data_IF_302782277953
#
_entry.id   IF_302782277953
#
_cell.length_a   1.000
_cell.length_b   1.000
_cell.length_c   1.000
_cell.angle_alpha   90.00
_cell.angle_beta   90.00
_cell.angle_gamma   90.00
#
_symmetry.space_group_name_H-M   'P 1'
#
loop_
_entity.id
_entity.type
_entity.pdbx_description
1 polymer ?
#
# COMPACT_ATOMS: atom_id res chain seq x y z
N UNK A 1 -41.09 -18.92 35.47
CA UNK A 1 -41.17 -20.53 36.31
C UNK A 1 -39.96 -21.02 35.85
N UNK A 2 -39.42 -21.42 36.67
CA UNK A 2 -38.39 -22.61 36.79
C UNK A 2 -37.41 -23.40 35.94
N UNK A 3 -36.22 -22.97 36.13
CA UNK A 3 -35.01 -24.16 36.34
C UNK A 3 -35.29 -25.44 35.30
N UNK A 4 -34.09 -26.03 35.05
CA UNK A 4 -33.34 -26.69 35.32
C UNK A 4 -31.82 -26.93 34.97
N UNK A 5 -30.66 -26.91 35.86
CA UNK A 5 -29.28 -27.69 36.15
C UNK A 5 -29.23 -29.29 35.31
N UNK A 6 -28.75 -29.20 35.07
CA UNK A 6 -28.22 -30.78 34.75
C UNK A 6 -26.69 -30.80 34.77
N UNK A 7 -25.96 -30.89 35.40
CA UNK A 7 -24.45 -31.67 35.85
C UNK A 7 -24.57 -33.05 35.63
N UNK A 8 -23.30 -33.80 34.97
CA UNK A 8 -23.03 -34.95 35.19
C UNK A 8 -21.43 -35.20 34.62
N UNK A 9 -20.18 -34.54 35.20
CA UNK A 9 -19.72 -35.47 36.11
C UNK A 9 -18.82 -36.78 35.18
N UNK A 10 -17.46 -36.41 35.43
CA UNK A 10 -16.20 -37.30 35.75
C UNK A 10 -16.02 -38.92 35.58
N UNK A 11 -15.64 -39.26 34.79
CA UNK A 11 -15.56 -40.72 34.60
C UNK A 11 -14.02 -41.22 33.95
N UNK A 12 -13.65 -41.65 35.22
CA UNK A 12 -11.45 -41.76 35.56
C UNK A 12 -11.60 -43.12 35.02
N UNK A 13 -11.07 -43.84 34.40
CA UNK A 13 -10.89 -45.32 34.11
C UNK A 13 -9.29 -45.09 34.07
N UNK A 14 -8.95 -46.10 35.65
CA UNK A 14 -7.71 -46.69 35.51
C UNK A 14 -7.16 -48.10 35.39
N UNK A 15 -6.92 -48.57 33.83
CA UNK A 15 -6.56 -49.61 33.94
C UNK A 15 -5.32 -49.99 34.24
N UNK A 16 -5.36 -50.98 35.07
CA UNK A 16 -3.67 -51.61 35.63
C UNK A 16 -3.77 -53.31 34.14
N UNK A 17 -2.75 -53.22 34.25
CA UNK A 17 -2.49 -54.21 33.14
C UNK A 17 -1.22 -55.00 33.66
N UNK A 18 -1.22 -56.22 33.91
CA UNK A 18 -0.44 -57.18 34.80
C UNK A 18 0.91 -57.19 34.27
N UNK A 19 2.17 -57.28 34.22
CA UNK A 19 3.28 -57.60 33.98
C UNK A 19 3.73 -59.30 34.25
N UNK A 20 3.23 -60.07 32.98
CA UNK A 20 4.02 -61.46 32.86
C UNK A 20 5.42 -61.19 32.16
N UNK A 21 6.21 -61.88 32.58
CA UNK A 21 7.20 -62.09 32.23
C UNK A 21 7.84 -63.34 32.00
N UNK A 22 8.00 -62.50 30.35
CA UNK A 22 8.60 -64.14 29.78
C UNK A 22 10.37 -64.18 29.50
N UNK A 23 10.95 -64.39 30.37
CA UNK A 23 12.52 -64.58 29.97
C UNK A 23 12.81 -65.16 28.97
N UNK A 24 13.37 -65.15 27.95
CA UNK A 24 14.12 -65.88 26.98
C UNK A 24 15.82 -65.21 26.33
N UNK A 25 16.72 -65.51 26.64
CA UNK A 25 18.13 -65.36 26.73
C UNK A 25 18.21 -64.60 25.20
N UNK A 26 19.64 -64.01 25.74
CA UNK A 26 20.56 -63.83 24.79
C UNK A 26 20.93 -63.84 23.11
N UNK A 27 20.96 -62.92 22.40
CA UNK A 27 21.55 -62.51 21.49
C UNK A 27 22.04 -60.98 21.99
N UNK A 28 23.32 -61.01 21.90
CA UNK A 28 24.09 -59.36 22.44
C UNK A 28 24.34 -59.15 20.77
N UNK A 29 23.23 -58.33 19.89
CA UNK A 29 23.85 -57.35 19.19
C UNK A 29 23.38 -55.99 19.75
N UNK A 30 25.02 -55.56 19.70
CA UNK A 30 25.58 -54.02 20.24
C UNK A 30 24.90 -52.79 19.19
N UNK A 31 23.92 -52.63 18.83
CA UNK A 31 23.53 -51.55 17.76
C UNK A 31 24.32 -50.36 18.53
N UNK A 32 25.47 -50.44 19.04
CA UNK A 32 25.94 -48.54 19.50
C UNK A 32 25.65 -47.82 18.25
N UNK A 33 24.16 -47.47 18.47
CA UNK A 33 23.91 -46.10 18.08
C UNK A 33 24.36 -45.15 18.43
N UNK A 34 25.45 -45.00 17.50
CA UNK A 34 26.46 -43.42 17.38
C UNK A 34 25.53 -42.36 17.28
N UNK A 35 25.13 -41.59 18.22
CA UNK A 35 24.54 -40.28 18.47
C UNK A 35 25.36 -39.32 17.23
N UNK A 36 25.14 -39.16 15.72
CA UNK A 36 26.57 -38.36 15.18
C UNK A 36 26.09 -37.05 15.39
N UNK A 37 27.28 -36.27 16.49
CA UNK A 37 27.15 -34.67 16.92
C UNK A 37 27.00 -33.95 15.65
N UNK A 38 25.65 -33.07 15.27
CA UNK A 38 25.76 -32.18 14.43
C UNK A 38 27.38 -31.11 14.23
N UNK A 39 27.77 -31.17 13.07
CA UNK A 39 28.71 -30.38 12.58
C UNK A 39 28.53 -29.87 10.99
N UNK A 40 29.55 -28.83 11.19
CA UNK A 40 29.15 -28.07 10.22
C UNK A 40 30.91 -27.92 9.72
N UNK A 41 31.05 -27.34 8.95
CA UNK A 41 32.13 -26.92 8.13
C UNK A 41 33.03 -25.25 8.06
N UNK A 42 31.31 -24.67 8.40
CA UNK A 42 31.67 -23.37 8.00
C UNK A 42 30.38 -22.66 8.70
N UNK A 43 30.24 -21.39 9.01
CA UNK A 43 28.45 -20.53 9.49
C UNK A 43 28.88 -19.48 8.53
N UNK A 44 27.96 -18.49 7.37
CA UNK A 44 28.43 -17.58 6.84
C UNK A 44 27.57 -16.23 7.74
N UNK A 45 27.74 -16.11 8.84
CA UNK A 45 27.03 -14.99 9.48
C UNK A 45 27.04 -13.29 8.79
N UNK A 46 27.72 -13.54 7.82
CA UNK A 46 27.86 -12.13 7.39
C UNK A 46 26.99 -12.40 6.13
N UNK A 47 25.96 -13.47 5.64
CA UNK A 47 24.99 -13.42 4.69
C UNK A 47 23.46 -14.16 5.63
N UNK A 48 23.41 -13.34 6.59
CA UNK A 48 22.58 -13.98 7.38
C UNK A 48 21.32 -13.36 7.03
N UNK A 49 20.18 -13.63 6.96
CA UNK A 49 19.12 -12.96 6.69
C UNK A 49 18.31 -12.85 7.62
N UNK A 50 18.06 -11.70 7.92
CA UNK A 50 16.74 -11.20 9.16
C UNK A 50 15.79 -11.12 8.89
N UNK A 51 14.26 -11.92 9.48
CA UNK A 51 13.14 -11.36 8.80
C UNK A 51 12.58 -9.55 8.77
N UNK A 52 12.87 -8.95 9.45
CA UNK A 52 12.63 -7.69 9.64
C UNK A 52 13.62 -6.89 10.43
N UNK A 53 13.29 -5.84 10.75
CA UNK A 53 14.31 -4.83 11.67
C UNK A 53 13.53 -4.83 13.03
N UNK A 54 13.60 -4.58 14.00
CA UNK A 54 13.26 -3.80 15.74
C UNK A 54 12.88 -2.69 15.88
N UNK A 55 12.16 -2.43 16.74
CA UNK A 55 12.02 -1.16 17.07
C UNK A 55 11.81 -0.76 18.55
N UNK A 56 12.58 0.02 18.89
CA UNK A 56 13.58 0.40 20.05
C UNK A 56 11.99 0.39 21.08
N UNK A 57 11.74 -0.38 22.20
CA UNK A 57 10.97 -0.45 23.61
C UNK A 57 9.69 -1.19 22.55
N UNK A 58 9.39 -1.87 21.34
CA UNK A 58 8.77 -2.44 21.12
C UNK A 58 8.57 -3.97 21.41
N UNK A 59 7.67 -4.73 21.38
CA UNK A 59 7.72 -6.28 21.54
C UNK A 59 8.41 -6.54 19.72
N UNK A 60 9.05 -7.44 19.48
CA UNK A 60 9.71 -7.84 18.42
C UNK A 60 9.76 -9.50 18.47
N UNK A 61 8.90 -10.23 17.46
CA UNK A 61 9.43 -11.57 17.41
C UNK A 61 9.72 -11.51 15.49
N UNK A 62 10.54 -12.12 15.34
CA UNK A 62 11.28 -12.52 14.17
C UNK A 62 12.15 -13.55 13.84
N UNK A 63 13.26 -13.76 12.72
CA UNK A 63 13.51 -14.68 12.70
C UNK A 63 15.01 -14.00 12.35
N UNK A 64 16.08 -14.66 11.99
CA UNK A 64 17.99 -15.07 11.33
C UNK A 64 17.70 -16.52 10.66
N UNK A 65 18.33 -16.78 9.70
CA UNK A 65 18.41 -17.82 8.79
C UNK A 65 19.73 -17.78 8.25
N UNK A 66 20.98 -18.33 9.05
CA UNK A 66 22.50 -18.11 9.03
C UNK A 66 22.83 -19.67 8.05
N UNK A 67 23.51 -18.84 6.70
CA UNK A 67 23.87 -20.56 5.94
C UNK A 67 25.17 -21.16 6.19
N UNK A 68 25.09 -22.22 6.26
CA UNK A 68 26.37 -22.82 6.59
C UNK A 68 27.00 -23.81 5.28
N UNK A 69 28.08 -24.74 5.50
CA UNK A 69 28.75 -25.03 4.47
C UNK A 69 29.01 -26.27 5.16
N UNK A 70 29.41 -27.77 4.63
CA UNK A 70 30.04 -29.02 5.35
C UNK A 70 29.05 -29.42 6.02
N UNK A 71 27.74 -29.61 6.58
CA UNK A 71 26.69 -30.13 7.62
C UNK A 71 26.87 -32.07 6.84
N UNK A 72 26.70 -32.47 8.33
CA UNK A 72 27.04 -33.98 7.95
C UNK A 72 25.36 -34.76 8.09
N UNK A 73 24.42 -34.08 8.35
CA UNK A 73 23.32 -34.74 8.15
C UNK A 73 22.69 -35.03 9.86
N UNK A 74 23.45 -34.94 10.70
CA UNK A 74 22.68 -35.19 11.74
C UNK A 74 21.71 -33.93 12.30
N UNK A 75 20.96 -34.81 13.40
CA UNK A 75 19.90 -33.90 13.69
C UNK A 75 20.38 -32.75 14.72
N UNK A 76 20.15 -32.15 14.96
CA UNK A 76 20.21 -30.71 16.64
C UNK A 76 19.51 -30.74 17.34
N UNK A 77 18.78 -30.38 18.48
CA UNK A 77 17.77 -29.98 19.53
C UNK A 77 17.90 -28.47 19.26
N UNK A 78 16.98 -27.96 20.16
CA UNK A 78 16.62 -26.41 19.99
C UNK A 78 18.12 -25.90 21.16
N UNK A 79 18.57 -24.92 20.70
CA UNK A 79 19.44 -24.51 21.75
C UNK A 79 18.82 -23.72 22.61
N UNK A 80 19.55 -22.90 23.30
CA UNK A 80 19.23 -22.11 24.57
C UNK A 80 19.63 -20.27 24.38
N UNK A 81 18.36 -19.47 24.81
CA UNK A 81 18.31 -18.51 23.80
C UNK A 81 20.08 -17.71 24.77
N UNK A 82 20.35 -16.83 23.80
CA UNK A 82 21.47 -15.79 23.24
C UNK A 82 21.22 -14.51 23.58
N UNK A 83 21.66 -13.71 24.53
CA UNK A 83 21.39 -12.34 24.54
C UNK A 83 22.22 -11.57 23.65
N UNK A 84 21.55 -10.74 23.42
CA UNK A 84 22.12 -9.47 22.69
C UNK A 84 23.17 -8.75 23.26
N UNK A 85 23.92 -8.19 22.66
CA UNK A 85 24.88 -7.32 22.74
C UNK A 85 25.09 -6.15 21.84
N UNK A 86 25.24 -4.83 22.11
CA UNK A 86 25.01 -3.85 21.70
C UNK A 86 23.63 -3.13 22.50
N UNK A 87 22.99 -3.28 21.18
CA UNK A 87 21.68 -2.97 22.24
C UNK A 87 20.67 -4.31 22.93
N UNK A 88 20.87 -3.95 24.21
CA UNK A 88 20.21 -5.20 24.86
C UNK A 88 18.79 -5.19 24.58
N UNK A 89 18.05 -6.25 25.50
CA UNK A 89 16.31 -6.49 25.57
C UNK A 89 15.97 -7.36 24.17
N UNK A 90 16.79 -8.12 23.35
CA UNK A 90 16.94 -8.85 22.29
C UNK A 90 17.05 -10.04 22.75
N UNK A 91 16.72 -11.43 22.81
CA UNK A 91 17.10 -12.96 22.73
C UNK A 91 17.08 -14.19 21.19
N UNK A 92 18.48 -14.54 21.29
CA UNK A 92 18.09 -15.26 19.72
C UNK A 92 18.36 -16.70 20.22
N UNK A 93 17.30 -17.49 20.40
CA UNK A 93 17.23 -18.82 19.60
C UNK A 93 16.94 -19.88 18.98
N UNK A 94 18.33 -20.77 18.60
CA UNK A 94 17.95 -22.25 17.39
C UNK A 94 17.20 -23.02 17.58
N UNK A 95 16.23 -22.96 16.55
CA UNK A 95 15.06 -23.86 16.34
C UNK A 95 16.23 -25.29 16.14
N UNK A 96 15.33 -26.48 16.67
CA UNK A 96 15.40 -27.68 16.27
C UNK A 96 15.77 -28.01 15.04
N UNK A 97 16.20 -28.77 14.59
CA UNK A 97 16.45 -29.25 13.43
C UNK A 97 17.41 -30.71 12.62
N UNK A 98 17.39 -31.02 11.64
CA UNK A 98 18.34 -31.63 10.59
C UNK A 98 19.33 -31.08 9.45
N UNK A 99 20.66 -31.32 9.61
CA UNK A 99 21.10 -30.78 8.60
C UNK A 99 21.41 -31.36 7.46
N UNK A 100 21.52 -30.97 6.73
CA UNK A 100 22.09 -31.33 5.12
C UNK A 100 23.18 -31.87 4.91
N UNK A 101 23.46 -32.89 4.38
CA UNK A 101 24.67 -33.54 3.74
C UNK A 101 25.30 -32.08 2.97
N UNK A 102 26.71 -31.53 3.41
CA UNK A 102 26.46 -30.11 2.72
C UNK A 102 25.72 -28.70 3.23
N UNK A 103 25.72 -27.98 1.71
CA UNK A 103 25.58 -26.78 2.19
C UNK A 103 23.73 -26.58 2.96
N UNK A 104 23.66 -25.56 3.91
CA UNK A 104 22.10 -25.32 3.57
C UNK A 104 22.21 -23.90 5.17
N UNK A 105 20.77 -24.11 5.44
CA UNK A 105 21.06 -23.23 6.71
C UNK A 105 20.18 -23.47 8.07
N UNK A 106 20.61 -22.59 9.30
CA UNK A 106 20.45 -22.83 10.61
C UNK A 106 19.23 -21.92 10.80
N UNK A 107 18.12 -22.11 11.62
CA UNK A 107 17.36 -20.41 11.86
C UNK A 107 17.28 -20.80 13.32
N UNK A 108 17.56 -18.88 13.51
CA UNK A 108 17.27 -18.75 15.25
C UNK A 108 16.09 -17.86 15.62
N UNK A 109 14.89 -18.56 15.80
CA UNK A 109 14.01 -17.17 16.75
C UNK A 109 14.96 -16.27 17.41
N UNK A 110 14.15 -15.04 17.37
CA UNK A 110 14.62 -13.80 18.19
C UNK A 110 13.54 -13.50 18.26
N UNK A 111 13.57 -13.07 20.15
CA UNK A 111 12.49 -12.49 20.82
C UNK A 111 12.87 -11.52 21.73
N UNK A 112 12.11 -10.41 22.35
CA UNK A 112 12.09 -9.34 23.14
C UNK A 112 11.65 -8.14 22.54
N UNK A 113 11.85 -7.12 23.75
CA UNK A 113 11.77 -5.65 23.78
C UNK A 113 13.13 -5.17 23.48
N UNK A 114 14.03 -4.68 22.85
CA UNK A 114 15.05 -3.66 22.63
C UNK A 114 15.04 -2.28 23.49
N UNK A 115 16.27 -2.12 23.83
CA UNK A 115 16.01 -0.66 24.81
C UNK A 115 16.78 0.18 24.39
N UNK A 116 17.64 0.35 23.47
CA UNK A 116 17.86 1.79 22.29
C UNK A 116 18.12 1.10 21.04
N UNK A 117 17.86 2.31 20.36
CA UNK A 117 18.27 2.17 18.60
C UNK A 117 19.65 1.85 18.45
N UNK A 118 20.33 1.01 17.24
CA UNK A 118 21.25 1.14 16.71
C UNK A 118 21.34 -0.57 16.73
N UNK A 119 22.06 -1.36 16.68
CA UNK A 119 22.36 -2.80 16.63
C UNK A 119 22.86 -3.27 17.87
N UNK A 120 21.64 -4.48 17.23
CA UNK A 120 21.74 -5.94 18.36
C UNK A 120 22.31 -7.28 17.74
N UNK A 121 23.72 -7.61 18.55
CA UNK A 121 24.48 -8.56 17.62
C UNK A 121 24.47 -9.93 18.84
N UNK A 122 24.56 -10.50 17.91
CA UNK A 122 24.01 -12.54 18.34
C UNK A 122 25.81 -12.86 18.20
N UNK A 123 26.17 -13.38 19.33
CA UNK A 123 27.58 -14.25 18.83
C UNK A 123 27.05 -15.72 19.23
N UNK A 124 26.89 -16.24 18.27
CA UNK A 124 26.38 -17.89 18.17
C UNK A 124 27.16 -18.85 17.80
N UNK A 125 27.84 -20.26 18.42
CA UNK A 125 28.14 -21.46 18.35
C UNK A 125 27.41 -22.31 17.75
N UNK A 126 27.78 -22.70 16.77
CA UNK A 126 27.00 -24.20 16.01
C UNK A 126 27.77 -24.86 15.18
N UNK A 127 27.98 -26.17 15.37
CA UNK A 127 28.91 -27.71 15.10
C UNK A 127 30.36 -27.29 14.92
N UNK A 128 30.91 -26.53 15.83
CA UNK A 128 32.13 -26.24 16.01
C UNK A 128 32.66 -25.00 15.51
N UNK A 129 31.60 -24.49 15.14
CA UNK A 129 31.95 -22.80 14.21
C UNK A 129 31.54 -22.30 14.81
N UNK A 130 32.22 -20.78 15.72
CA UNK A 130 31.45 -19.23 15.76
C UNK A 130 31.64 -18.02 15.13
N UNK A 131 30.72 -17.31 14.66
CA UNK A 131 30.46 -16.33 14.08
C UNK A 131 28.96 -15.18 14.72
N UNK A 132 29.32 -14.19 14.53
CA UNK A 132 28.32 -12.87 14.87
C UNK A 132 27.20 -12.66 13.57
N UNK A 133 26.11 -12.34 13.92
CA UNK A 133 24.90 -11.80 13.02
C UNK A 133 24.42 -10.30 13.94
N UNK A 134 23.73 -9.94 13.31
CA UNK A 134 23.00 -8.64 14.01
C UNK A 134 21.62 -8.09 13.46
N UNK A 135 20.50 -7.36 14.41
CA UNK A 135 19.13 -7.02 14.12
C UNK A 135 19.78 -5.63 14.10
N UNK A 136 18.94 -4.62 13.43
CA UNK A 136 18.79 -3.22 13.35
C UNK A 136 17.68 -3.00 13.84
N UNK A 137 17.70 -1.89 15.38
CA UNK A 137 16.52 -1.68 16.13
C UNK A 137 16.89 -0.40 15.94
N UNK A 138 15.82 0.32 14.80
CA UNK A 138 14.89 1.31 14.87
C UNK A 138 14.59 2.51 16.12
N UNK A 139 14.30 3.87 15.62
CA UNK A 139 13.65 4.64 16.80
C UNK A 139 11.83 4.24 16.74
N UNK A 140 11.77 4.33 17.52
CA UNK A 140 10.05 3.84 17.57
C UNK A 140 9.32 5.84 17.10
N UNK A 141 8.50 5.41 16.02
CA UNK A 141 7.67 6.51 14.60
C UNK A 141 7.09 7.15 16.57
N UNK A 142 7.22 8.22 16.79
CA UNK A 142 6.62 8.87 17.50
C UNK A 142 5.15 10.06 17.06
N UNK A 143 4.40 8.53 16.66
CA UNK A 143 3.01 8.85 16.06
C UNK A 143 1.68 9.12 17.06
N UNK A 144 2.70 8.98 18.67
CA UNK A 144 1.28 9.11 19.63
C UNK A 144 0.75 10.57 20.06
N UNK A 145 2.07 11.28 19.34
CA UNK A 145 1.52 12.79 20.11
C UNK A 145 0.73 13.00 18.87
N UNK A 146 0.49 13.59 17.90
CA UNK A 146 -0.16 13.59 16.57
C UNK A 146 -1.97 12.99 16.40
N UNK A 147 -1.96 12.13 17.71
CA UNK A 147 -3.54 11.92 17.63
C UNK A 147 -4.67 12.73 18.39
N UNK A 148 -3.24 13.93 18.67
CA UNK A 148 -4.70 15.29 19.47
C UNK A 148 -4.33 16.60 18.51
N UNK A 149 -4.11 16.48 17.09
CA UNK A 149 -3.88 17.50 16.24
C UNK A 149 -5.20 17.87 16.14
N UNK A 150 -5.65 19.36 16.01
CA UNK A 150 -6.77 20.19 16.08
C UNK A 150 -7.17 19.73 14.91
N UNK A 151 -6.81 19.62 13.27
CA UNK A 151 -7.13 19.98 12.20
C UNK A 151 -6.22 18.50 11.43
N UNK A 152 -6.81 18.25 10.05
CA UNK A 152 -5.97 17.04 9.65
C UNK A 152 -4.87 17.60 9.09
N UNK A 153 -4.93 18.50 8.52
CA UNK A 153 -3.69 19.42 8.04
C UNK A 153 -2.64 19.74 9.04
N UNK A 154 -2.33 19.74 10.26
CA UNK A 154 -2.09 19.78 11.56
C UNK A 154 -1.73 18.45 12.12
N UNK A 155 -2.65 17.06 11.64
CA UNK A 155 -2.07 15.77 12.57
C UNK A 155 -0.94 15.51 10.85
N UNK A 156 -2.00 16.20 9.66
CA UNK A 156 -0.36 14.98 8.79
C UNK A 156 1.32 15.93 8.88
N UNK A 157 1.28 17.10 9.05
CA UNK A 157 2.06 18.24 9.68
C UNK A 157 2.89 17.35 10.49
N UNK A 158 2.40 16.70 11.92
CA UNK A 158 2.57 15.70 12.43
C UNK A 158 3.53 14.61 12.31
N UNK A 159 2.34 13.86 11.96
CA UNK A 159 3.19 12.27 10.93
C UNK A 159 3.73 12.81 9.77
N UNK A 160 4.30 13.39 9.28
CA UNK A 160 5.50 13.79 8.00
C UNK A 160 6.51 14.29 8.82
N UNK A 161 6.52 15.38 10.20
CA UNK A 161 7.77 15.46 10.90
C UNK A 161 8.38 14.21 11.51
N UNK A 162 7.57 13.21 12.06
CA UNK A 162 7.65 12.34 12.68
C UNK A 162 8.44 11.03 11.88
N UNK A 163 8.04 10.96 10.88
CA UNK A 163 8.22 10.01 9.25
C UNK A 163 9.98 11.05 9.34
N UNK A 164 10.00 11.69 8.89
CA UNK A 164 11.40 12.92 8.46
C UNK A 164 12.44 12.44 9.67
N UNK A 165 12.16 12.45 10.95
CA UNK A 165 12.27 12.05 12.29
C UNK A 165 13.34 10.55 12.20
N UNK A 166 12.68 9.91 11.62
CA UNK A 166 13.05 8.65 11.23
C UNK A 166 14.07 8.40 10.35
N UNK A 167 14.48 9.11 9.58
CA UNK A 167 15.10 9.15 8.45
C UNK A 167 16.53 9.55 8.11
N UNK A 168 17.60 9.23 7.82
CA UNK A 168 19.05 9.68 7.94
C UNK A 168 18.84 10.85 7.31
N UNK A 169 20.02 11.68 7.53
CA UNK A 169 20.35 12.82 6.78
C UNK A 169 19.72 13.21 4.97
N UNK A 170 20.37 11.71 4.70
CA UNK A 170 21.04 11.77 3.36
C UNK A 170 19.43 11.49 2.38
N UNK A 171 18.43 10.11 3.23
CA UNK A 171 16.88 10.39 3.35
C UNK A 171 16.43 11.47 3.45
N UNK A 172 16.54 12.54 4.12
CA UNK A 172 15.51 13.81 4.16
C UNK A 172 16.36 14.35 3.19
N UNK A 173 17.38 14.44 2.61
CA UNK A 173 17.82 15.61 1.67
C UNK A 173 17.13 14.78 0.12
N UNK A 174 16.80 13.48 -0.01
CA UNK A 174 16.24 13.37 -0.73
C UNK A 174 14.13 13.30 -0.82
N UNK A 175 13.86 13.43 0.25
CA UNK A 175 12.29 12.95 0.49
C UNK A 175 12.02 14.88 0.12
N UNK A 176 12.79 15.52 0.62
CA UNK A 176 12.38 17.26 1.18
C UNK A 176 12.79 17.60 -0.08
N UNK A 177 12.22 18.19 -1.18
CA UNK A 177 12.65 18.93 -1.99
C UNK A 177 12.27 20.29 -1.78
N UNK A 178 12.79 20.97 -2.98
CA UNK A 178 12.11 22.43 -3.54
C UNK A 178 10.92 22.51 -3.93
N UNK A 179 10.26 23.38 -3.46
CA UNK A 179 8.64 23.57 -3.93
C UNK A 179 8.80 24.42 -5.04
N UNK A 180 8.74 23.76 -6.39
CA UNK A 180 8.92 24.20 -7.47
C UNK A 180 7.83 23.83 -8.81
N UNK A 181 7.72 24.09 -9.38
CA UNK A 181 7.16 23.39 -11.30
C UNK A 181 7.39 22.41 -11.86
N UNK A 182 8.91 22.61 -11.74
CA UNK A 182 9.31 21.52 -12.15
C UNK A 182 9.03 19.84 -11.51
N UNK A 183 9.54 19.87 -9.84
CA UNK A 183 9.24 19.43 -8.96
C UNK A 183 7.91 18.80 -9.07
N UNK A 184 7.08 19.76 -8.99
CA UNK A 184 5.28 19.54 -8.83
C UNK A 184 5.13 18.34 -9.81
N UNK A 185 5.11 18.87 -11.32
CA UNK A 185 5.37 18.20 -12.38
C UNK A 185 6.01 17.00 -12.43
N UNK A 186 6.71 16.39 -11.63
CA UNK A 186 7.35 14.86 -11.66
C UNK A 186 6.32 14.16 -10.93
N UNK A 187 5.40 13.53 -11.08
CA UNK A 187 4.54 12.67 -10.91
C UNK A 187 4.15 11.54 -12.35
N UNK A 188 3.74 10.54 -11.70
CA UNK A 188 3.16 9.32 -13.21
C UNK A 188 2.48 8.60 -12.45
N UNK A 189 2.29 7.77 -13.46
CA UNK A 189 0.80 6.49 -13.48
C UNK A 189 1.64 5.32 -13.91
N UNK A 190 3.23 5.21 -14.33
CA UNK A 190 3.83 4.51 -15.29
C UNK A 190 4.33 3.79 -14.19
N UNK A 191 4.65 2.23 -14.39
CA UNK A 191 5.51 1.59 -13.74
C UNK A 191 7.25 2.10 -13.66
N UNK A 192 7.35 3.08 -13.32
CA UNK A 192 8.92 3.76 -13.85
C UNK A 192 9.97 3.89 -12.38
N UNK A 193 8.78 3.67 -11.36
CA UNK A 193 9.89 4.10 -9.87
C UNK A 193 10.04 5.46 -9.88
N UNK A 194 11.32 5.33 -9.13
CA UNK A 194 11.48 6.51 -8.90
C UNK A 194 12.65 7.32 -10.02
N UNK A 195 12.62 6.72 -11.30
CA UNK A 195 13.27 7.00 -12.68
C UNK A 195 12.58 8.79 -13.38
N UNK A 196 11.12 8.50 -12.30
CA UNK A 196 10.10 9.12 -12.96
C UNK A 196 9.05 10.42 -11.90
N UNK A 197 9.96 9.93 -10.83
CA UNK A 197 8.83 10.41 -9.84
C UNK A 197 10.20 11.04 -8.47
N UNK A 198 9.63 11.68 -7.91
CA UNK A 198 10.12 12.33 -6.54
C UNK A 198 10.32 11.44 -5.36
N UNK A 199 11.34 11.79 -3.89
CA UNK A 199 11.46 11.42 -2.90
C UNK A 199 12.14 9.65 -2.57
N UNK A 200 11.20 9.15 -2.00
CA UNK A 200 11.61 7.87 -1.54
C UNK A 200 10.97 6.50 -1.93
N UNK A 201 11.50 5.63 -2.41
CA UNK A 201 10.79 4.31 -2.91
C UNK A 201 10.23 3.61 -1.48
N UNK A 202 9.32 2.89 -1.70
CA UNK A 202 8.78 2.89 0.25
C UNK A 202 10.04 1.13 -0.26
N UNK A 203 10.63 0.34 -0.84
CA UNK A 203 11.52 -0.59 -1.37
C UNK A 203 12.71 -0.46 -0.29
N UNK A 204 13.31 1.27 -0.41
CA UNK A 204 14.20 1.53 0.30
C UNK A 204 14.00 2.27 1.62
N UNK A 205 12.91 1.66 2.37
CA UNK A 205 12.55 2.30 4.05
C UNK A 205 12.41 0.92 4.56
N UNK A 206 13.01 0.89 6.28
CA UNK A 206 12.58 0.04 6.83
C UNK A 206 11.29 0.32 7.26
N UNK A 207 11.14 -1.10 7.89
CA UNK A 207 9.96 -1.38 8.20
C UNK A 207 9.01 0.05 8.96
N UNK A 208 9.83 0.35 9.92
CA UNK A 208 9.46 1.87 10.73
C UNK A 208 9.39 2.64 9.58
N UNK A 209 10.13 2.86 9.09
CA UNK A 209 10.43 3.99 8.30
C UNK A 209 8.81 4.38 7.50
N UNK A 210 8.48 2.92 6.38
CA UNK A 210 7.36 2.71 6.02
C UNK A 210 6.37 2.35 6.72
N UNK A 211 6.16 1.79 7.91
CA UNK A 211 5.02 2.15 8.32
C UNK A 211 4.92 3.96 9.33
N UNK A 212 5.73 4.65 9.16
CA UNK A 212 5.85 6.12 9.71
C UNK A 212 5.47 6.67 8.26
N UNK A 213 5.74 6.81 6.86
CA UNK A 213 4.96 7.12 5.28
C UNK A 213 3.93 6.67 5.50
N UNK A 214 3.54 5.47 5.51
CA UNK A 214 1.87 4.92 5.30
C UNK A 214 0.96 5.59 6.85
N UNK A 215 1.71 6.06 7.62
CA UNK A 215 0.44 6.84 8.10
C UNK A 215 0.58 8.33 8.17
N UNK A 216 1.59 8.64 7.13
CA UNK A 216 1.25 10.17 7.04
C UNK A 216 0.30 10.22 5.87
N UNK A 217 0.06 8.62 4.47
CA UNK A 217 -0.99 8.75 3.56
C UNK A 217 -1.96 8.84 4.44
N UNK A 218 -2.21 7.71 5.08
CA UNK A 218 -3.55 7.61 6.06
C UNK A 218 -3.93 8.50 6.52
N UNK A 219 -3.20 9.11 6.98
CA UNK A 219 -3.85 11.00 7.80
C UNK A 219 -3.99 11.67 6.65
N UNK A 220 -3.60 11.72 5.49
CA UNK A 220 -3.46 12.94 4.28
C UNK A 220 -4.63 12.27 3.59
N UNK A 221 -5.11 10.78 2.82
CA UNK A 221 -5.98 10.67 2.65
C UNK A 221 -7.63 10.17 3.25
N UNK A 222 -8.40 10.08 2.65
CA UNK A 222 -9.88 9.74 3.04
C UNK A 222 -9.83 8.57 4.09
N UNK A 223 -11.06 8.37 4.53
CA UNK A 223 -10.97 7.35 5.42
C UNK A 223 -12.70 6.47 5.15
N UNK A 224 -12.84 7.10 4.13
CA UNK A 224 -14.73 6.38 3.83
C UNK A 224 -14.12 4.85 3.09
N UNK A 225 -14.47 4.11 3.35
CA UNK A 225 -14.80 2.08 2.95
C UNK A 225 -14.48 2.95 1.35
N UNK A 226 -13.53 1.66 0.79
CA UNK A 226 -13.38 1.63 -0.62
C UNK A 226 -12.80 2.85 -1.62
N UNK A 227 -12.60 4.21 -0.81
CA UNK A 227 -11.83 5.60 -1.29
C UNK A 227 -10.63 6.22 -0.70
N UNK A 228 -9.88 6.95 -1.14
CA UNK A 228 -8.92 7.28 0.18
C UNK A 228 -7.79 6.39 0.02
N UNK A 229 -7.36 6.21 1.30
CA UNK A 229 -6.02 5.35 2.05
C UNK A 229 -6.62 3.70 1.44
N UNK A 230 -7.62 3.36 1.87
CA UNK A 230 -8.36 2.17 1.20
C UNK A 230 -7.91 1.36 -0.14
N UNK A 231 -8.81 2.90 -0.81
CA UNK A 231 -8.13 2.34 -2.42
C UNK A 231 -6.69 2.53 -2.66
N UNK A 232 -6.06 3.55 -2.55
CA UNK A 232 -4.12 3.54 -2.11
C UNK A 232 -3.91 2.10 -2.06
N UNK A 233 -4.08 1.36 -0.83
CA UNK A 233 -4.04 0.02 -0.11
C UNK A 233 -4.18 -1.09 -1.27
N UNK A 234 -5.56 -0.88 -1.90
CA UNK A 234 -5.97 -1.84 -2.74
C UNK A 234 -4.94 -1.77 -4.38
N UNK A 235 -4.87 -0.55 -4.49
CA UNK A 235 -4.20 -0.25 -5.86
C UNK A 235 -2.38 -0.77 -5.90
N UNK A 236 -2.28 -0.76 -4.44
CA UNK A 236 -1.11 -1.16 -4.26
C UNK A 236 -0.95 -2.83 -3.95
N UNK A 237 -1.65 -3.25 -3.57
CA UNK A 237 -1.96 -4.72 -3.75
C UNK A 237 -2.01 -5.22 -5.17
N UNK A 238 -3.14 -4.47 -5.92
CA UNK A 238 -2.99 -4.79 -7.73
C UNK A 238 -1.62 -4.88 -8.10
N UNK A 239 -0.79 -3.67 -7.87
CA UNK A 239 0.62 -4.51 -8.63
C UNK A 239 1.37 -5.70 -7.68
N UNK A 240 1.87 -5.32 -6.51
CA UNK A 240 1.79 -6.35 -6.03
C UNK A 240 1.43 -8.10 -6.44
N UNK A 241 -0.03 -7.65 -7.09
CA UNK A 241 -0.54 -9.47 -7.79
C UNK A 241 -0.17 -9.27 -8.97
N UNK A 242 -0.27 -8.30 -10.10
CA UNK A 242 0.94 -8.18 -11.41
C UNK A 242 2.04 -8.67 -10.80
N UNK A 243 2.75 -8.10 -9.86
CA UNK A 243 4.13 -8.92 -9.44
C UNK A 243 4.86 -10.28 -9.37
N UNK A 244 3.85 -10.65 -9.75
CA UNK A 244 3.67 -12.42 -9.37
C UNK A 244 3.93 -13.24 -10.92
N UNK A 245 3.43 -11.95 -11.85
CA UNK A 245 3.64 -12.73 -13.54
C UNK A 245 4.15 -11.51 -14.19
N UNK A 246 4.67 -10.15 -13.86
CA UNK A 246 5.31 -9.83 -14.70
C UNK A 246 6.17 -8.39 -13.83
N UNK A 247 7.53 -8.67 -13.88
CA UNK A 247 8.51 -7.81 -13.80
C UNK A 247 8.28 -6.05 -13.66
N UNK A 248 8.79 -5.60 -12.65
CA UNK A 248 8.46 -4.18 -12.60
C UNK A 248 7.53 -3.38 -11.51
N UNK A 249 5.85 -4.17 -11.30
CA UNK A 249 4.92 -4.36 -10.59
C UNK A 249 5.24 -4.70 -8.97
N UNK A 250 5.37 -3.77 -8.16
CA UNK A 250 5.32 -3.86 -6.47
C UNK A 250 4.78 -2.82 -5.47
N UNK A 251 3.96 -2.54 -4.63
CA UNK A 251 4.09 -1.87 -4.04
C UNK A 251 5.25 -1.32 -3.01
N UNK A 252 6.62 -1.85 -3.68
CA UNK A 252 7.83 -1.41 -3.29
C UNK A 252 8.13 -0.56 -3.88
N UNK A 253 7.49 -0.51 -5.12
CA UNK A 253 7.95 0.63 -5.89
C UNK A 253 7.08 2.46 -5.81
N UNK A 254 6.26 2.30 -4.72
CA UNK A 254 5.49 3.69 -4.55
C UNK A 254 6.98 3.93 -3.77
N UNK A 255 6.37 6.04 -3.90
CA UNK A 255 7.31 6.81 -3.44
C UNK A 255 6.47 7.70 -2.10
N UNK A 256 7.01 8.19 -1.66
CA UNK A 256 6.93 9.54 -1.09
C UNK A 256 7.74 10.75 -1.24
N UNK A 257 7.20 12.00 -1.78
CA UNK A 257 8.03 12.84 -0.84
C UNK A 257 7.17 14.55 -0.89
N UNK A 258 8.14 14.99 0.02
CA UNK A 258 7.45 16.54 0.50
C UNK A 258 7.85 17.82 -0.28
N UNK A 259 7.70 18.58 -1.54
CA UNK A 259 7.94 19.49 -2.04
C UNK A 259 7.48 20.52 -0.88
N UNK A 260 8.36 21.55 -0.50
CA UNK A 260 8.67 22.22 0.60
C UNK A 260 8.67 21.48 2.00
N UNK A 261 8.87 22.37 3.16
CA UNK A 261 9.14 21.64 4.50
C UNK A 261 7.69 21.26 4.46
N UNK A 262 6.88 19.86 5.58
CA UNK A 262 5.96 20.49 5.87
C UNK A 262 5.89 21.19 7.19
N UNK A 263 4.65 22.43 7.30
CA UNK A 263 4.36 23.27 8.20
C UNK A 263 2.95 23.37 8.05
N UNK A 264 2.13 24.35 9.34
CA UNK A 264 1.07 24.96 9.48
C UNK A 264 0.69 25.87 8.79
N UNK A 265 1.81 26.86 8.48
CA UNK A 265 1.99 28.26 8.53
C UNK A 265 2.96 28.65 6.67
N UNK A 266 3.11 27.00 6.43
CA UNK A 266 3.83 27.24 4.90
C UNK A 266 3.27 26.86 4.17
N UNK A 267 3.44 27.16 2.45
CA UNK A 267 3.06 26.03 1.35
C UNK A 267 3.94 24.88 1.27
N UNK A 268 3.29 24.02 1.26
CA UNK A 268 4.16 22.80 0.66
C UNK A 268 3.07 21.52 0.00
N UNK A 269 4.02 20.64 -0.51
CA UNK A 269 3.03 19.78 -1.21
C UNK A 269 3.53 18.00 -1.00
N UNK A 270 2.51 17.99 -0.69
CA UNK A 270 2.99 15.95 -0.81
C UNK A 270 2.55 15.53 -1.37
N UNK A 271 3.72 14.65 -2.16
CA UNK A 271 3.38 13.84 -2.99
C UNK A 271 3.65 12.06 -2.81
N UNK A 272 3.11 11.38 -3.23
CA UNK A 272 2.52 10.21 -2.93
C UNK A 272 2.21 9.43 -4.42
N UNK A 273 2.94 8.24 -4.61
CA UNK A 273 2.53 7.73 -5.50
C UNK A 273 3.33 6.52 -6.29
N UNK A 274 2.69 5.79 -7.38
CA UNK A 274 3.50 4.28 -7.78
C UNK A 274 2.86 4.31 -9.40
N UNK A 275 3.22 3.05 -9.70
CA UNK A 275 2.18 2.39 -10.71
C UNK A 275 0.59 2.85 -10.50
N UNK A 276 0.00 3.16 -11.67
CA UNK A 276 -1.75 3.39 -11.51
C UNK A 276 -2.10 4.31 -10.21
N UNK A 277 -1.13 5.12 -9.39
CA UNK A 277 -1.62 6.04 -8.48
C UNK A 277 -0.63 6.99 -7.98
N UNK A 278 -1.35 7.60 -8.30
CA UNK A 278 -0.61 9.36 -7.48
C UNK A 278 -1.38 10.57 -7.15
N UNK A 279 -0.87 10.68 -6.19
CA UNK A 279 -1.90 11.79 -5.22
C UNK A 279 -0.91 12.98 -4.94
N UNK A 280 -1.31 13.98 -5.53
CA UNK A 280 -0.70 15.42 -4.97
C UNK A 280 -1.55 16.21 -4.12
N UNK A 281 -1.21 16.69 -3.21
CA UNK A 281 -2.03 17.23 -2.02
C UNK A 281 -1.18 18.79 -1.41
N UNK A 282 -1.57 19.67 -2.13
CA UNK A 282 -0.62 21.12 -1.71
C UNK A 282 -1.82 21.86 -0.49
N UNK A 283 -0.76 22.10 0.79
CA UNK A 283 -0.91 22.74 1.71
C UNK A 283 -0.79 24.01 1.69
N UNK A 284 -1.47 24.93 2.34
CA UNK A 284 -0.74 26.47 2.75
C UNK A 284 -1.92 27.13 3.77
N UNK A 285 -1.02 27.51 4.62
CA UNK A 285 -1.00 28.03 5.91
C UNK A 285 -2.00 27.39 6.71
N UNK A 286 -1.95 25.90 6.53
CA UNK A 286 -2.72 24.83 7.29
C UNK A 286 -3.73 24.69 6.89
N UNK A 287 -4.39 24.47 6.08
CA UNK A 287 -5.32 24.10 4.96
C UNK A 287 -5.30 22.85 3.59
N UNK A 288 -5.75 22.42 3.36
CA UNK A 288 -5.73 22.18 1.40
C UNK A 288 -6.10 22.64 0.42
N UNK A 289 -4.67 23.06 -0.27
CA UNK A 289 -5.72 24.03 -1.19
C UNK A 289 -5.76 23.61 -2.05
N UNK A 290 -5.29 22.10 -2.40
CA UNK A 290 -5.36 21.54 -3.76
C UNK A 290 -5.47 20.26 -3.65
N UNK A 291 -5.84 18.82 -4.32
CA UNK A 291 -6.02 17.74 -4.30
C UNK A 291 -5.21 17.13 -5.16
N UNK A 292 -5.51 17.78 -6.60
CA UNK A 292 -4.81 17.63 -8.32
C UNK A 292 -3.08 17.88 -8.05
N UNK A 293 -2.85 17.34 -9.19
CA UNK A 293 -2.95 16.14 -10.08
C UNK A 293 -3.29 14.98 -8.98
N UNK A 294 -4.69 13.89 -9.62
CA UNK A 294 -4.78 12.94 -8.87
C UNK A 294 -5.00 11.94 -10.20
N UNK A 295 -4.34 11.14 -10.33
CA UNK A 295 -4.12 9.69 -11.01
C UNK A 295 -5.32 8.74 -10.23
N UNK A 296 -5.87 7.92 -10.67
CA UNK A 296 -5.93 6.41 -10.21
C UNK A 296 -5.59 5.62 -11.58
N UNK A 297 -5.66 3.83 -11.25
CA UNK A 297 -5.82 2.67 -12.37
C UNK A 297 -5.40 1.99 -11.50
N UNK A 298 -6.41 0.87 -12.11
CA UNK A 298 -5.83 -0.76 -11.66
C UNK A 298 -5.98 -1.67 -12.84
N UNK A 299 -4.91 -2.70 -12.71
CA UNK A 299 -4.99 -4.06 -13.04
C UNK A 299 -4.58 -5.31 -12.35
N UNK A 300 -5.99 -5.83 -11.93
CA UNK A 300 -7.05 -5.99 -12.71
C UNK A 300 -7.93 -5.14 -12.53
N UNK A 301 -9.08 -5.37 -12.77
CA UNK A 301 -9.91 -3.71 -12.54
C UNK A 301 -11.43 -4.90 -11.29
N UNK A 302 -11.06 -5.82 -11.77
CA UNK A 302 -12.32 -6.29 -10.96
C UNK A 302 -11.47 -7.43 -9.63
N UNK A 303 -11.80 -7.76 -8.71
CA UNK A 303 -11.62 -8.56 -7.45
C UNK A 303 -10.51 -10.03 -8.30
N UNK A 304 -9.73 -9.75 -7.39
CA UNK A 304 -8.43 -10.61 -6.72
C UNK A 304 -7.93 -10.73 -5.57
N UNK A 305 -7.13 -11.55 -5.68
CA UNK A 305 -6.71 -12.33 -4.26
C UNK A 305 -5.35 -12.39 -4.36
N UNK A 306 -5.13 -12.25 -2.88
CA UNK A 306 -3.26 -11.56 -2.99
C UNK A 306 -2.85 -12.34 -1.58
N UNK A 307 -1.69 -13.29 -1.32
CA UNK A 307 -2.03 -14.16 -0.20
C UNK A 307 -3.15 -13.80 0.72
N UNK A 308 -4.04 -14.33 0.14
CA UNK A 308 -5.53 -15.32 1.15
C UNK A 308 -6.28 -14.06 1.46
N UNK A 309 -5.79 -13.26 1.20
CA UNK A 309 -6.87 -11.44 0.92
C UNK A 309 -7.52 -11.21 0.14
N UNK A 310 -8.63 -11.21 -0.27
CA UNK A 310 -9.67 -10.58 -1.67
C UNK A 310 -9.76 -9.49 -1.31
N UNK A 311 -9.29 -8.40 -2.41
CA UNK A 311 -9.80 -7.61 -2.62
C UNK A 311 -11.06 -7.31 -3.56
N UNK A 312 -11.58 -6.84 -3.46
CA UNK A 312 -13.31 -6.41 -4.78
C UNK A 312 -13.05 -5.69 -5.56
N UNK A 313 -11.77 -5.03 -6.24
CA UNK A 313 -12.16 -4.03 -6.95
C UNK A 313 -11.79 -2.39 -6.90
N UNK A 314 -10.27 -2.13 -6.49
CA UNK A 314 -10.28 -0.88 -6.27
C UNK A 314 -11.17 0.35 -6.82
N UNK A 315 -11.39 0.24 -7.82
CA UNK A 315 -11.92 1.48 -8.44
C UNK A 315 -13.57 1.23 -9.35
N UNK A 316 -14.46 0.59 -8.28
CA UNK A 316 -15.56 0.04 -9.38
C UNK A 316 -16.26 1.25 -8.48
N UNK A 317 -15.96 2.27 -7.58
CA UNK A 317 -17.12 3.23 -7.20
C UNK A 317 -17.18 4.53 -8.19
N UNK A 318 -16.02 4.87 -8.52
CA UNK A 318 -15.52 5.64 -9.58
C UNK A 318 -16.00 5.19 -11.18
N UNK A 319 -15.96 3.93 -11.39
CA UNK A 319 -16.94 3.45 -12.75
C UNK A 319 -18.32 3.38 -12.28
N UNK A 320 -18.79 3.22 -11.43
CA UNK A 320 -20.19 2.72 -11.05
C UNK A 320 -20.83 4.22 -10.95
N UNK A 321 -20.41 4.93 -10.83
CA UNK A 321 -20.85 6.44 -10.35
C UNK A 321 -20.78 7.01 -11.96
N UNK A 322 -19.94 7.12 -12.71
CA UNK A 322 -19.99 7.52 -14.18
C UNK A 322 -21.14 6.59 -14.93
N UNK A 323 -20.92 5.62 -14.54
CA UNK A 323 -22.21 4.87 -15.09
C UNK A 323 -23.56 5.31 -15.20
N UNK A 324 -23.85 5.20 -13.21
CA UNK A 324 -25.23 5.72 -13.62
C UNK A 324 -24.95 7.31 -13.50
N UNK A 325 -24.01 8.16 -13.51
CA UNK A 325 -24.15 9.99 -14.22
C UNK A 325 -24.78 9.55 -15.92
N UNK A 326 -24.21 8.71 -16.73
CA UNK A 326 -24.42 8.51 -18.09
C UNK A 326 -26.10 7.96 -18.46
N UNK A 327 -26.00 6.55 -17.31
CA UNK A 327 -27.05 6.13 -17.06
C UNK A 327 -28.37 6.96 -17.06
N UNK A 328 -28.65 8.04 -16.02
CA UNK A 328 -29.71 8.96 -15.89
C UNK A 328 -29.92 10.31 -17.23
N UNK A 329 -29.32 9.53 -18.24
CA UNK A 329 -28.85 10.82 -19.42
C UNK A 329 -30.43 10.43 -20.23
N UNK A 330 -31.04 11.22 -20.82
CA UNK A 330 -32.39 10.84 -22.29
C UNK A 330 -31.15 10.27 -23.31
N UNK A 331 -32.08 9.92 -23.78
CA UNK A 331 -31.12 9.82 -26.01
C UNK A 331 -30.96 11.13 -26.02
N UNK A 332 -31.62 12.27 -26.27
CA UNK A 332 -31.31 13.07 -26.56
C UNK A 332 -30.35 14.15 -26.54
N UNK A 333 -30.30 14.17 -24.35
CA UNK A 333 -28.86 14.36 -23.65
C UNK A 333 -27.52 13.36 -23.90
N UNK A 334 -27.79 12.26 -24.29
CA UNK A 334 -26.42 11.37 -24.60
C UNK A 334 -26.26 11.60 -25.70
N UNK A 335 -27.18 12.10 -27.07
CA UNK A 335 -26.83 12.48 -28.54
C UNK A 335 -25.86 13.54 -28.06
N UNK A 336 -26.18 14.55 -27.36
CA UNK A 336 -25.23 15.97 -26.85
C UNK A 336 -24.16 15.73 -26.12
N UNK A 337 -24.30 15.01 -25.16
CA UNK A 337 -23.02 14.59 -24.86
C UNK A 337 -21.50 13.62 -25.47
N UNK A 338 -22.40 13.02 -26.47
CA UNK A 338 -21.34 12.40 -27.59
C UNK A 338 -20.33 13.19 -28.09
N UNK A 339 -18.92 12.30 -28.23
CA UNK A 339 -18.18 12.97 -29.74
C UNK A 339 -17.57 12.25 -30.22
N UNK A 340 -16.83 12.32 -31.40
CA UNK A 340 -16.57 11.33 -32.18
C UNK A 340 -14.88 11.22 -32.08
N UNK A 341 -14.45 11.49 -31.27
CA UNK A 341 -13.24 11.68 -30.55
C UNK A 341 -12.81 10.11 -30.21
N UNK A 342 -11.22 9.02 -30.27
CA UNK A 342 -11.20 8.51 -29.73
C UNK A 342 -10.28 8.79 -28.83
N UNK A 343 -9.93 7.84 -27.64
CA UNK A 343 -8.83 7.93 -26.80
C UNK A 343 -8.02 6.69 -26.51
N UNK A 344 -6.88 6.69 -26.16
CA UNK A 344 -5.72 5.33 -26.17
C UNK A 344 -5.80 5.50 -24.62
N UNK A 345 -5.67 6.94 -23.94
CA UNK A 345 -5.81 7.12 -22.51
C UNK A 345 -6.44 8.28 -22.09
N UNK A 346 -6.29 8.43 -20.45
CA UNK A 346 -7.04 9.97 -20.03
C UNK A 346 -6.03 10.79 -20.81
N UNK A 347 -6.28 12.31 -21.21
CA UNK A 347 -5.58 13.49 -21.93
C UNK A 347 -4.51 14.11 -20.76
N UNK A 348 -4.95 14.35 -19.87
CA UNK A 348 -4.14 14.88 -18.47
C UNK A 348 -3.41 14.07 -17.68
N UNK A 349 -2.93 13.03 -18.17
CA UNK A 349 -1.98 12.63 -17.82
C UNK A 349 -0.35 12.59 -17.91
N UNK A 350 0.48 12.44 -16.70
CA UNK A 350 2.40 12.91 -17.29
C UNK A 350 2.49 12.27 -18.40
N UNK A 351 3.44 13.01 -19.32
CA UNK A 351 4.21 13.13 -20.09
C UNK A 351 3.30 13.21 -21.46
N UNK A 352 2.24 13.34 -21.63
CA UNK A 352 1.30 13.85 -22.50
C UNK A 352 2.46 14.96 -23.23
N UNK A 353 2.46 15.11 -24.27
CA UNK A 353 2.96 16.54 -25.29
C UNK A 353 1.47 17.46 -25.05
N UNK A 354 0.41 17.01 -24.91
CA UNK A 354 -0.59 18.23 -24.68
C UNK A 354 -0.43 18.30 -23.44
N UNK A 355 -0.67 17.53 -22.62
CA UNK A 355 -0.84 18.11 -21.26
C UNK A 355 -1.32 19.72 -20.86
N UNK A 356 -2.62 20.07 -21.47
CA UNK A 356 -3.04 21.49 -21.31
C UNK A 356 -4.51 21.17 -21.66
N UNK A 357 -5.22 22.21 -20.55
CA UNK A 357 -6.76 22.05 -20.85
C UNK A 357 -6.88 22.07 -21.92
N UNK A 358 -8.08 21.75 -22.73
CA UNK A 358 -8.91 22.42 -23.83
C UNK A 358 -9.15 23.53 -23.61
N UNK A 359 -9.36 24.03 -24.77
CA UNK A 359 -10.07 25.79 -24.30
C UNK A 359 -11.30 25.27 -24.53
N UNK A 360 -11.83 24.67 -25.45
CA UNK A 360 -13.17 24.50 -25.84
C UNK A 360 -13.69 23.50 -24.74
N UNK A 361 -15.02 23.55 -24.71
CA UNK A 361 -15.46 22.94 -23.63
C UNK A 361 -16.30 21.58 -24.54
N UNK A 362 -16.62 20.72 -24.57
CA UNK A 362 -17.02 19.63 -25.46
C UNK A 362 -18.43 18.99 -24.58
N UNK A 363 -19.21 18.16 -24.75
CA UNK A 363 -20.37 17.67 -24.94
C UNK A 363 -21.55 18.32 -24.50
N UNK A 364 -22.50 17.77 -23.27
CA UNK A 364 -23.62 18.57 -23.19
C UNK A 364 -23.01 19.62 -21.73
N UNK A 365 -23.58 20.33 -21.72
CA UNK A 365 -23.32 21.40 -20.55
C UNK A 365 -24.55 21.38 -19.70
N UNK A 366 -24.12 21.10 -18.20
CA UNK A 366 -25.03 20.46 -16.98
C UNK A 366 -26.17 21.56 -16.94
N UNK A 367 -25.85 22.71 -16.74
CA UNK A 367 -27.38 23.17 -16.64
C UNK A 367 -28.62 22.93 -17.61
N UNK A 368 -28.25 22.47 -18.89
CA UNK A 368 -29.57 21.95 -19.77
C UNK A 368 -30.46 20.64 -19.38
N UNK A 369 -29.76 19.68 -18.11
CA UNK A 369 -29.77 18.52 -18.21
C UNK A 369 -31.18 18.58 -16.56
N UNK A 370 -31.56 17.47 -16.86
CA UNK A 370 -32.84 17.31 -15.74
C UNK A 370 -32.35 17.60 -14.27
N UNK A 371 -33.23 18.29 -13.10
CA UNK A 371 -32.41 18.09 -12.30
C UNK A 371 -31.97 16.91 -11.77
N UNK A 372 -32.09 16.06 -12.13
CA UNK A 372 -32.10 14.53 -11.27
C UNK A 372 -30.68 14.41 -12.10
N UNK A 373 -30.60 14.26 -13.22
CA UNK A 373 -29.34 14.35 -14.34
C UNK A 373 -28.45 15.29 -13.38
N UNK A 374 -28.70 16.24 -13.31
CA UNK A 374 -27.71 17.64 -12.70
C UNK A 374 -26.93 17.27 -11.47
N UNK A 375 -27.91 16.53 -10.73
CA UNK A 375 -27.58 15.52 -9.14
C UNK A 375 -26.65 14.42 -9.39
N UNK A 376 -26.96 13.64 -10.47
CA UNK A 376 -26.33 12.36 -10.72
C UNK A 376 -24.68 13.05 -11.15
N UNK A 377 -24.22 14.06 -11.79
CA UNK A 377 -23.33 14.68 -12.55
C UNK A 377 -22.18 14.99 -11.39
N UNK A 378 -23.00 15.76 -10.21
CA UNK A 378 -22.13 16.27 -8.82
C UNK A 378 -22.26 14.98 -8.25
N UNK A 379 -23.04 13.84 -8.07
CA UNK A 379 -22.56 12.49 -7.07
C UNK A 379 -21.14 12.00 -7.84
N UNK A 380 -20.97 12.03 -9.25
CA UNK A 380 -20.44 11.25 -10.53
C UNK A 380 -18.80 11.64 -9.69
N UNK A 381 -18.64 12.82 -8.91
CA UNK A 381 -18.01 13.40 -8.53
C UNK A 381 -16.62 12.86 -7.24
N UNK A 382 -17.67 12.54 -6.63
CA UNK A 382 -17.32 11.81 -5.63
C UNK A 382 -16.75 11.06 -4.76
N UNK A 383 -16.56 10.24 -5.51
CA UNK A 383 -14.93 9.03 -5.76
C UNK A 383 -14.06 9.73 -5.05
N UNK A 384 -13.56 10.32 -6.11
CA UNK A 384 -12.72 11.32 -6.07
C UNK A 384 -12.55 12.34 -5.41
N UNK A 385 -13.60 13.06 -4.64
CA UNK A 385 -13.52 13.65 -3.59
C UNK A 385 -13.45 13.38 -2.63
N UNK A 386 -13.86 12.26 -2.23
CA UNK A 386 -14.24 11.56 -0.69
C UNK A 386 -12.65 10.47 -0.47
N UNK A 387 -11.60 10.36 -1.19
CA UNK A 387 -10.09 10.70 -1.23
C UNK A 387 -9.15 11.59 -0.49
N UNK A 388 -10.24 12.86 0.26
CA UNK A 388 -10.06 13.27 1.36
C UNK A 388 -10.64 13.30 2.85
N UNK A 389 -9.99 13.90 3.53
CA UNK A 389 -10.79 13.46 4.71
C UNK A 389 -11.97 14.46 4.37
N UNK A 390 -12.96 14.22 5.40
CA UNK A 390 -14.60 15.02 5.37
C UNK A 390 -14.65 16.67 5.09
N UNK A 391 -13.42 17.08 5.91
CA UNK A 391 -13.47 18.53 6.03
C UNK A 391 -13.27 18.86 4.76
N UNK A 392 -12.28 18.66 3.95
CA UNK A 392 -11.40 19.05 2.74
C UNK A 392 -12.56 18.45 2.09
N UNK A 393 -13.28 16.86 1.82
CA UNK A 393 -13.97 16.92 0.44
C UNK A 393 -15.18 17.46 0.53
N UNK A 394 -16.03 18.11 2.23
CA UNK A 394 -16.91 19.05 1.87
C UNK A 394 -16.85 20.34 0.94
N UNK A 395 -15.13 21.05 1.48
CA UNK A 395 -15.16 22.20 0.69
C UNK A 395 -14.93 22.18 -0.77
N UNK A 396 -14.39 21.41 -1.33
CA UNK A 396 -14.28 20.85 -2.73
C UNK A 396 -15.40 20.72 -3.08
N UNK A 397 -16.20 19.92 -2.48
CA UNK A 397 -18.27 19.37 -3.02
C UNK A 397 -18.38 21.12 -3.67
N UNK A 398 -18.04 21.81 -2.61
CA UNK A 398 -18.96 23.43 -2.23
C UNK A 398 -18.66 23.72 -3.57
N UNK A 399 -17.24 24.33 -3.65
CA UNK A 399 -16.54 24.79 -5.07
C UNK A 399 -17.47 24.10 -6.09
N UNK A 400 -17.59 22.79 -6.31
CA UNK A 400 -17.45 22.04 -7.83
C UNK A 400 -19.84 22.13 -8.02
N UNK A 401 -20.02 22.10 -6.58
CA UNK A 401 -21.79 22.72 -6.70
C UNK A 401 -22.22 23.78 -6.96
N UNK A 402 -21.71 24.86 -6.80
CA UNK A 402 -21.38 26.14 -7.38
C UNK A 402 -21.00 26.65 -8.74
N UNK A 403 -20.40 25.61 -9.37
CA UNK A 403 -19.46 25.57 -10.73
C UNK A 403 -20.91 24.41 -11.80
N UNK A 404 -21.76 23.84 -11.19
CA UNK A 404 -22.38 22.63 -11.75
C UNK A 404 -22.76 23.22 -12.89
N UNK A 405 -23.73 24.64 -13.08
CA UNK A 405 -24.51 24.59 -13.56
C UNK A 405 -23.63 25.59 -15.34
N UNK A 406 -22.45 25.66 -14.94
CA UNK A 406 -20.98 25.98 -16.24
C UNK A 406 -20.61 24.36 -16.05
N UNK A 407 -20.48 23.21 -15.84
CA UNK A 407 -19.93 22.33 -16.37
C UNK A 407 -20.34 21.32 -17.45
N UNK A 408 -19.70 20.45 -17.78
CA UNK A 408 -19.99 20.07 -19.34
C UNK A 408 -19.02 18.27 -19.04
N UNK A 409 -20.60 17.56 -19.54
CA UNK A 409 -20.50 16.14 -19.39
C UNK A 409 -20.12 15.58 -21.21
N UNK A 410 -18.89 14.88 -21.33
CA UNK A 410 -18.43 14.42 -22.54
C UNK A 410 -18.32 12.94 -22.27
N UNK A 411 -18.94 11.86 -23.75
CA UNK A 411 -18.24 10.41 -23.45
C UNK A 411 -18.18 10.37 -25.24
N UNK A 412 -17.25 9.35 -25.15
CA UNK A 412 -16.95 8.52 -26.34
C UNK A 412 -16.83 7.41 -26.12
N UNK A 413 -16.85 6.91 -27.62
CA UNK A 413 -17.15 5.01 -28.06
C UNK A 413 -17.97 4.71 -27.59
N UNK A 414 -17.76 3.64 -26.67
CA UNK A 414 -19.52 3.44 -25.33
C UNK A 414 -20.45 3.17 -26.91
N UNK A 415 -19.90 1.87 -27.55
CA UNK A 415 -20.79 1.03 -28.49
C UNK A 415 -22.02 0.52 -27.52
N UNK A 416 -21.84 0.16 -26.70
CA UNK A 416 -23.23 -0.65 -25.96
C UNK A 416 -24.21 0.41 -25.35
N UNK A 417 -23.81 1.57 -25.42
CA UNK A 417 -24.83 2.60 -24.58
C UNK A 417 -26.05 2.65 -24.72
N UNK A 418 -27.10 2.45 -23.70
CA UNK A 418 -28.19 2.40 -23.97
C UNK A 418 -28.60 3.06 -22.91
N UNK A 419 -29.41 4.47 -23.30
CA UNK A 419 -30.45 5.76 -22.13
C UNK A 419 -31.31 4.77 -21.27
N UNK A 420 -30.78 5.05 -19.94
CA UNK A 420 -31.67 4.81 -18.78
C UNK A 420 -31.00 3.11 -18.57
N UNK A 421 -30.22 2.66 -19.11
CA UNK A 421 -29.13 1.79 -18.74
C UNK A 421 -27.62 1.56 -18.25
N UNK A 422 -27.57 2.31 -16.94
CA UNK A 422 -26.18 2.52 -16.75
C UNK A 422 -24.94 1.51 -16.95
N UNK A 423 -25.46 0.24 -16.56
CA UNK A 423 -24.28 -0.83 -17.08
C UNK A 423 -24.22 -1.26 -18.19
N UNK A 424 -24.77 -0.49 -19.46
CA UNK A 424 -24.45 -0.49 -20.15
C UNK A 424 -23.28 0.69 -21.38
N UNK A 425 -22.53 0.92 -20.20
CA UNK A 425 -21.71 2.11 -20.16
C UNK A 425 -20.05 1.73 -20.09
N UNK A 426 -19.03 2.28 -20.47
CA UNK A 426 -17.44 1.84 -19.86
C UNK A 426 -17.43 0.50 -20.08
N UNK A 427 -17.97 -0.40 -20.77
CA UNK A 427 -17.86 -1.80 -20.68
C UNK A 427 -17.19 -2.84 -21.67
N UNK A 428 -16.36 -1.77 -22.48
CA UNK A 428 -15.09 -1.83 -23.90
C UNK A 428 -14.28 -1.29 -23.57
N UNK A 429 -13.01 -1.70 -24.42
CA UNK A 429 -11.60 -0.67 -24.63
C UNK A 429 -12.07 0.06 -25.17
N UNK A 430 -11.51 1.31 -25.24
CA UNK A 430 -11.55 3.26 -25.33
C UNK A 430 -12.86 3.61 -25.01
N UNK A 431 -13.73 2.98 -24.34
CA UNK A 431 -14.71 4.03 -23.72
C UNK A 431 -14.70 5.11 -22.81
N UNK A 432 -15.18 5.78 -22.86
CA UNK A 432 -14.18 6.93 -22.14
C UNK A 432 -15.25 8.00 -21.72
N UNK A 433 -15.14 8.67 -21.02
CA UNK A 433 -16.05 9.42 -20.05
C UNK A 433 -15.26 11.36 -19.38
N UNK A 434 -15.55 12.06 -19.57
CA UNK A 434 -15.27 13.26 -18.63
C UNK A 434 -16.40 14.41 -18.00
N UNK A 435 -15.72 15.01 -17.11
CA UNK A 435 -16.27 15.87 -16.43
C UNK A 435 -15.47 16.41 -16.29
N UNK A 436 -16.05 18.20 -17.12
CA UNK A 436 -15.11 19.20 -17.20
C UNK A 436 -15.85 20.48 -17.09
N UNK A 437 -15.73 20.89 -15.64
CA UNK A 437 -16.14 21.97 -15.12
C UNK A 437 -15.15 23.23 -15.25
N UNK A 438 -15.73 24.65 -14.54
CA UNK A 438 -14.71 25.57 -14.41
C UNK A 438 -13.43 25.56 -14.00
N UNK A 439 -13.31 24.87 -12.25
CA UNK A 439 -12.47 24.33 -11.91
C UNK A 439 -11.67 22.59 -11.89
N UNK A 440 -13.19 21.93 -12.04
CA UNK A 440 -13.09 20.35 -12.21
C UNK A 440 -12.72 20.06 -13.43
N UNK A 441 -11.54 18.82 -13.51
CA UNK A 441 -11.69 18.05 -14.78
C UNK A 441 -11.43 16.54 -14.41
N UNK A 442 -12.72 15.55 -14.49
CA UNK A 442 -11.96 14.42 -14.61
C UNK A 442 -12.59 13.52 -15.11
N UNK A 443 -11.53 12.62 -15.81
CA UNK A 443 -11.25 11.41 -16.97
C UNK A 443 -11.92 10.33 -16.10
N UNK A 444 -12.22 9.20 -16.91
CA UNK A 444 -12.39 7.87 -16.79
C UNK A 444 -12.07 7.43 -18.06
N UNK A 445 -11.51 6.08 -18.64
CA UNK A 445 -11.31 5.32 -19.75
C UNK A 445 -10.99 3.89 -19.27
N UNK A 446 -11.51 3.33 -20.05
CA UNK A 446 -11.06 1.87 -20.26
C UNK A 446 -9.90 1.66 -21.05
N UNK A 447 -9.48 0.80 -20.59
CA UNK A 447 -8.12 0.45 -21.56
C UNK A 447 -8.31 -1.16 -21.50
N UNK A 448 -7.26 -1.67 -22.81
CA UNK A 448 -6.63 -3.27 -22.74
C UNK A 448 -5.78 -3.29 -21.62
N UNK A 449 -6.01 -4.01 -20.73
CA UNK A 449 -4.95 -4.68 -20.03
C UNK A 449 -3.74 -4.76 -20.68
N UNK A 450 -2.26 -4.64 -19.64
CA UNK A 450 -1.12 -4.47 -20.12
C UNK A 450 -0.22 -5.84 -19.84
N UNK A 451 -0.73 -6.55 -18.50
CA UNK A 451 -0.26 -7.77 -17.93
C UNK A 451 -1.62 -8.81 -18.21
N UNK A 452 -2.54 -8.77 -17.69
CA UNK A 452 -3.33 -9.44 -17.86
C UNK A 452 -4.17 -9.09 -18.96
N UNK A 453 -5.39 -10.24 -19.31
CA UNK A 453 -6.30 -10.01 -20.57
C UNK A 453 -7.80 -9.50 -19.96
N UNK A 454 -7.71 -8.67 -21.00
CA UNK A 454 -9.37 -7.31 -20.40
C UNK A 454 -9.44 -6.03 -20.09
N UNK A 455 -10.09 -5.65 -19.56
CA UNK A 455 -9.96 -3.97 -19.08
C UNK A 455 -9.60 -3.66 -17.89
N UNK A 456 -8.87 -2.59 -18.16
CA UNK A 456 -8.07 -1.71 -16.78
C UNK A 456 -9.03 -0.50 -16.95
N UNK A 457 -8.48 -0.14 -16.03
CA UNK A 457 -9.30 1.30 -15.42
C UNK A 457 -8.03 2.66 -15.46
N UNK A 458 -8.24 3.41 -16.28
CA UNK A 458 -7.32 4.57 -15.87
C UNK A 458 -8.45 5.77 -15.45
N UNK A 459 -8.13 6.70 -14.88
CA UNK A 459 -8.63 8.19 -14.23
C UNK A 459 -8.25 8.64 -13.76
N UNK A 460 -8.31 10.28 -14.19
CA UNK A 460 -7.45 11.59 -13.70
C UNK A 460 -8.20 12.59 -13.33
N UNK A 461 -8.00 13.02 -11.66
CA UNK A 461 -8.66 14.05 -11.79
C UNK A 461 -7.47 15.18 -11.93
N UNK A 462 -7.91 16.69 -12.25
CA UNK A 462 -7.56 17.68 -12.34
C UNK A 462 -7.92 18.66 -12.10
N UNK A 463 -7.01 20.35 -11.99
CA UNK A 463 -7.90 21.59 -11.29
C UNK A 463 -7.38 22.69 -12.51
N UNK A 464 -8.47 23.28 -13.51
CA UNK A 464 -8.06 24.23 -13.89
C UNK A 464 -7.35 25.38 -13.04
N UNK A 465 -7.75 25.77 -11.99
CA UNK A 465 -7.64 26.76 -10.81
C UNK A 465 -6.76 26.34 -9.77
N UNK A 466 -6.18 24.92 -9.49
CA UNK A 466 -5.24 24.85 -8.84
C UNK A 466 -4.48 23.75 -8.74
N UNK A 467 -4.27 23.18 -9.66
CA UNK A 467 -3.54 22.59 -10.20
C UNK A 467 -1.83 23.69 -9.87
N UNK A 468 -1.09 22.48 -9.45
CA UNK A 468 -0.05 23.27 -8.77
C UNK A 468 -0.02 24.94 -8.98
N UNK A 469 -1.12 25.19 -7.94
CA UNK A 469 -1.65 26.88 -7.36
C UNK A 469 -0.16 27.26 -6.85
N UNK A 470 -0.24 28.83 -7.18
CA UNK A 470 1.26 29.56 -6.91
C UNK A 470 2.79 29.23 -7.48
N UNK A 471 3.03 28.05 -8.08
CA UNK A 471 3.99 27.65 -8.73
C UNK A 471 4.20 27.77 -10.24
#
# INVERSE_FOLDING_TARGET
MKKLILLSSVGLLITVCILVACKKSSNTDGTTTTTTTASVSALTCGSAVVSSTATVNTVFSGSATIPYTGGNGATYTAGTAISSTGVTGLTATLAAGTLASGAGNITYAIAGTPTSTGTASFSITFGGQTCSFSVTVDAASTTTGCSTSNTIASKVVCLANAFLATLTTTQQASVVLTLNLSNAKRWSNLPCGLSCRNGLAFSSLTSTQLAAAKAVAQAAFGTTTGEGYDEFTQIMAADDYLGQTASGYSSGNYVIAFLGTPSTTGKWMLQIGGHHYAQNITYDAGSVTSITPLHQGVEPKGSFTLSGTTYSGPMESEHSAMQDMLGSFTSTELASAKISSTFSDCLMIPGSTTNTFPTTKQGIKVSTLSSAAQAKVLAAMMPWINDLDATSAAAFTTIYQNELANTYVTYASNTSAVAGTASSFLTTNTDYVRIDGPSVWIELICQTGVVLSGIHYHSVMRDHSRDYIGL
#
